data_IF_505690472508
#
_entry.id   IF_505690472508
#
_cell.length_a   1.000
_cell.length_b   1.000
_cell.length_c   1.000
_cell.angle_alpha   90.00
_cell.angle_beta   90.00
_cell.angle_gamma   90.00
#
_symmetry.space_group_name_H-M   'P 1'
#
loop_
_entity.id
_entity.type
_entity.pdbx_description
1 polymer ?
#
# COMPACT_ATOMS: atom_id res chain seq x y z
N UNK A 1 30.16 -31.44 -11.73
CA UNK A 1 29.10 -30.82 -10.50
C UNK A 1 29.61 -29.19 -9.65
N UNK A 2 29.93 -28.52 -10.39
CA UNK A 2 30.01 -26.99 -10.12
C UNK A 2 29.70 -27.05 -8.53
N UNK A 3 30.76 -25.97 -7.37
CA UNK A 3 30.44 -26.09 -6.05
C UNK A 3 29.45 -25.45 -5.55
N UNK A 4 28.08 -25.31 -5.21
CA UNK A 4 27.51 -24.33 -4.46
C UNK A 4 28.41 -23.49 -3.93
N UNK A 5 29.18 -22.12 -4.45
CA UNK A 5 29.69 -21.57 -3.39
C UNK A 5 28.59 -21.34 -2.30
N UNK A 6 29.49 -21.47 -1.18
CA UNK A 6 28.55 -21.34 -0.09
C UNK A 6 28.24 -19.93 0.38
N UNK A 7 26.84 -19.22 -0.13
CA UNK A 7 26.78 -17.90 -0.05
C UNK A 7 27.68 -17.71 1.28
N UNK A 8 28.26 -16.43 1.23
CA UNK A 8 28.60 -15.09 2.61
C UNK A 8 27.85 -14.21 2.87
N UNK A 9 27.37 -14.90 4.04
CA UNK A 9 25.90 -14.42 4.56
C UNK A 9 26.37 -12.82 5.02
N UNK A 10 27.79 -12.67 5.69
CA UNK A 10 28.42 -11.30 6.43
C UNK A 10 28.42 -10.54 5.22
N UNK A 11 28.63 -10.70 3.45
CA UNK A 11 28.63 -9.80 2.84
C UNK A 11 27.65 -9.87 2.15
N UNK A 12 26.38 -10.20 2.31
CA UNK A 12 24.70 -9.93 1.79
C UNK A 12 24.04 -8.97 3.30
N UNK A 13 24.42 -9.29 4.54
CA UNK A 13 24.26 -8.50 5.48
C UNK A 13 24.83 -6.89 5.19
N UNK A 14 26.30 -7.15 5.08
CA UNK A 14 26.66 -5.25 5.08
C UNK A 14 26.10 -4.83 3.89
N UNK A 15 25.91 -5.53 2.44
CA UNK A 15 25.57 -4.85 1.13
C UNK A 15 24.04 -4.24 1.28
N UNK A 16 22.94 -5.72 1.97
CA UNK A 16 21.32 -4.64 2.48
C UNK A 16 22.18 -3.62 3.56
N UNK A 17 22.25 -3.43 4.57
CA UNK A 17 23.11 -2.63 5.46
C UNK A 17 23.32 -0.96 4.62
N UNK A 18 24.47 -1.18 3.54
CA UNK A 18 24.42 -0.12 3.01
C UNK A 18 23.41 0.43 1.61
N UNK A 19 22.82 -1.04 1.44
CA UNK A 19 21.23 -0.33 0.90
C UNK A 19 20.13 0.26 1.39
N UNK A 20 20.02 -0.04 2.83
CA UNK A 20 19.35 0.86 3.61
C UNK A 20 19.90 2.02 3.99
N UNK A 21 20.73 2.22 4.08
CA UNK A 21 21.44 3.30 4.50
C UNK A 21 21.21 4.68 3.00
N UNK A 22 21.33 4.24 1.93
CA UNK A 22 20.99 4.79 0.78
C UNK A 22 19.76 4.76 0.69
N UNK A 23 19.00 3.96 0.92
CA UNK A 23 17.39 4.27 0.80
C UNK A 23 17.31 5.41 1.62
N UNK A 24 17.35 5.18 2.99
CA UNK A 24 17.37 6.20 4.18
C UNK A 24 17.58 7.44 3.69
N UNK A 25 18.73 7.54 3.32
CA UNK A 25 19.25 9.35 2.20
C UNK A 25 18.36 9.74 1.16
N UNK A 26 17.56 9.08 0.39
CA UNK A 26 17.03 9.16 -0.34
C UNK A 26 15.77 10.84 -0.44
N UNK A 27 15.58 11.26 -1.53
CA UNK A 27 14.55 12.02 -1.57
C UNK A 27 13.08 11.46 -1.18
N UNK A 28 13.01 10.49 -1.41
CA UNK A 28 11.19 9.84 -1.35
C UNK A 28 11.45 9.78 0.11
N UNK A 29 12.54 9.07 0.41
CA UNK A 29 12.82 9.06 2.31
C UNK A 29 12.27 10.33 2.91
N UNK A 30 12.90 11.40 2.76
CA UNK A 30 12.87 12.64 3.30
C UNK A 30 11.62 13.43 2.62
N UNK A 31 11.14 13.67 2.16
CA UNK A 31 9.76 13.65 1.41
C UNK A 31 8.68 13.18 2.57
N UNK A 32 8.83 12.10 2.52
CA UNK A 32 7.92 11.55 3.08
C UNK A 32 7.48 11.89 4.86
N UNK A 33 9.18 11.82 4.69
CA UNK A 33 9.40 12.00 6.88
C UNK A 33 8.94 13.69 6.98
N UNK A 34 9.05 14.54 6.01
CA UNK A 34 8.53 16.00 6.08
C UNK A 34 6.74 16.03 5.99
N UNK A 35 6.32 15.33 4.83
CA UNK A 35 4.93 15.18 4.66
C UNK A 35 4.20 14.52 5.75
N UNK A 36 4.92 13.97 6.70
CA UNK A 36 4.63 12.94 7.72
C UNK A 36 4.56 14.14 9.09
N UNK A 37 5.13 14.95 9.00
CA UNK A 37 5.48 15.84 10.27
C UNK A 37 4.35 16.68 10.29
N UNK A 38 4.05 17.05 9.04
CA UNK A 38 3.17 18.13 8.30
C UNK A 38 2.21 17.86 8.76
N UNK A 39 1.51 16.80 8.51
CA UNK A 39 0.32 15.91 8.25
C UNK A 39 0.33 15.88 9.88
N UNK A 40 1.11 15.41 11.06
CA UNK A 40 0.97 15.03 12.56
C UNK A 40 0.85 16.55 13.22
N UNK A 41 1.09 17.27 12.72
CA UNK A 41 0.96 19.07 13.32
C UNK A 41 -0.55 19.62 12.96
N UNK A 42 -0.87 19.19 11.72
CA UNK A 42 -2.56 19.56 11.52
C UNK A 42 -3.01 19.96 11.83
N UNK A 43 -3.62 21.23 12.58
CA UNK A 43 -4.90 20.98 13.71
C UNK A 43 -6.25 20.26 13.21
N UNK A 44 -6.48 20.58 12.10
CA UNK A 44 -7.46 19.83 11.32
C UNK A 44 -7.58 18.33 11.14
N UNK A 45 -6.96 17.94 11.26
CA UNK A 45 -6.38 16.60 11.25
C UNK A 45 -6.09 15.76 12.00
N UNK A 46 -5.64 16.88 13.44
CA UNK A 46 -5.71 16.56 14.74
C UNK A 46 -7.05 16.32 15.25
N UNK A 47 -8.11 17.58 14.69
CA UNK A 47 -9.27 17.78 14.95
C UNK A 47 -10.22 16.44 14.89
N UNK A 48 -9.96 15.93 13.47
CA UNK A 48 -11.27 14.94 12.73
C UNK A 48 -10.13 13.56 12.74
N UNK A 49 -9.25 13.26 13.37
CA UNK A 49 -8.62 12.02 13.78
C UNK A 49 -9.76 10.50 14.50
N UNK A 50 -9.71 11.57 16.05
CA UNK A 50 -10.68 10.67 17.11
C UNK A 50 -12.11 10.18 16.23
N UNK A 51 -12.74 11.29 15.51
CA UNK A 51 -14.63 11.09 15.31
C UNK A 51 -13.55 9.84 13.87
N UNK A 52 -12.81 9.89 12.90
CA UNK A 52 -12.73 9.27 11.94
C UNK A 52 -12.06 7.84 12.69
N UNK A 53 -11.37 7.43 14.06
CA UNK A 53 -10.90 6.24 14.13
C UNK A 53 -11.94 5.24 14.78
N UNK A 54 -13.07 6.25 15.87
CA UNK A 54 -14.13 5.77 16.04
C UNK A 54 -15.32 5.72 14.64
N UNK A 55 -15.34 6.08 13.94
CA UNK A 55 -16.19 5.96 13.15
C UNK A 55 -16.13 4.43 12.43
N UNK A 56 -14.86 4.50 11.94
CA UNK A 56 -13.91 3.38 11.60
C UNK A 56 -14.40 1.94 12.03
N UNK A 57 -14.42 2.38 13.15
CA UNK A 57 -14.55 1.36 14.56
C UNK A 57 -15.62 0.58 14.64
N UNK A 58 -16.63 1.21 14.57
CA UNK A 58 -18.20 1.38 14.04
C UNK A 58 -18.76 0.48 12.49
N UNK A 59 -17.67 1.04 11.64
CA UNK A 59 -18.30 0.40 10.58
C UNK A 59 -17.29 -1.12 10.24
N UNK A 60 -16.03 -1.19 10.71
CA UNK A 60 -15.85 -2.65 11.13
C UNK A 60 -16.81 -3.48 11.31
N UNK A 61 -17.66 -3.15 12.90
CA UNK A 61 -18.48 -3.96 13.36
C UNK A 61 -19.99 -4.33 12.67
N UNK A 62 -20.03 -2.97 11.85
CA UNK A 62 -21.12 -3.43 11.31
C UNK A 62 -21.03 -4.39 10.12
N UNK A 63 -19.75 -3.42 9.01
CA UNK A 63 -19.49 -4.57 8.17
C UNK A 63 -19.29 -6.15 8.48
N UNK A 64 -18.85 -6.69 9.53
CA UNK A 64 -18.96 -7.92 9.87
C UNK A 64 -20.11 -8.50 9.42
N UNK A 65 -21.16 -8.47 9.99
CA UNK A 65 -22.52 -8.79 9.08
C UNK A 65 -22.68 -8.66 7.99
N UNK A 66 -22.08 -7.29 7.56
CA UNK A 66 -22.86 -7.20 5.87
C UNK A 66 -23.91 -6.38 5.35
N UNK A 67 -24.72 -6.70 4.74
CA UNK A 67 -25.97 -5.59 4.34
C UNK A 67 -26.69 -5.57 4.87
N UNK A 68 -27.08 -7.16 5.99
CA UNK A 68 -28.25 -7.23 6.71
C UNK A 68 -28.18 -6.26 7.69
N UNK A 69 -27.41 -5.94 8.40
CA UNK A 69 -26.94 -5.11 9.44
C UNK A 69 -27.84 -3.82 9.24
N UNK A 70 -28.93 -3.62 10.74
CA UNK A 70 -29.83 -2.53 10.29
C UNK A 70 -28.74 -1.16 10.41
N UNK A 71 -27.91 -0.60 10.50
CA UNK A 71 -26.79 0.23 10.60
C UNK A 71 -26.25 0.33 9.43
N UNK A 72 -26.17 -0.90 8.50
CA UNK A 72 -25.21 -0.56 7.63
C UNK A 72 -24.95 0.36 6.36
N UNK A 73 -26.38 0.77 6.00
CA UNK A 73 -26.03 1.78 5.04
C UNK A 73 -25.55 3.24 5.44
N UNK A 74 -26.16 3.44 7.11
CA UNK A 74 -26.24 4.64 8.09
C UNK A 74 -24.44 4.87 7.93
N UNK A 75 -23.86 4.07 8.66
CA UNK A 75 -22.36 3.93 8.88
C UNK A 75 -21.93 3.77 8.41
N UNK A 76 -22.06 3.55 6.99
CA UNK A 76 -21.05 3.57 5.53
C UNK A 76 -21.00 4.97 4.98
N UNK A 77 -22.55 5.13 5.37
CA UNK A 77 -22.43 6.51 4.68
C UNK A 77 -21.87 7.98 5.28
N UNK A 78 -21.70 7.43 6.47
CA UNK A 78 -21.19 8.91 7.51
C UNK A 78 -19.53 8.36 7.36
N UNK A 79 -19.22 7.23 7.66
CA UNK A 79 -17.66 6.49 7.08
C UNK A 79 -17.13 7.28 6.02
N UNK A 80 -17.81 7.18 4.56
CA UNK A 80 -17.37 7.68 3.11
C UNK A 80 -17.67 9.06 3.54
N UNK A 81 -17.84 10.12 4.09
CA UNK A 81 -18.52 10.88 4.13
C UNK A 81 -17.03 11.85 4.84
N UNK A 82 -17.13 11.14 6.49
CA UNK A 82 -15.84 11.64 6.98
C UNK A 82 -14.70 11.05 6.62
N UNK A 83 -14.74 10.00 5.72
CA UNK A 83 -13.04 9.52 4.87
C UNK A 83 -13.06 11.10 3.98
N UNK A 84 -13.81 11.00 3.04
CA UNK A 84 -13.69 12.35 1.94
C UNK A 84 -13.20 13.42 2.69
N UNK A 85 -13.61 13.92 3.70
CA UNK A 85 -13.45 15.49 4.73
C UNK A 85 -12.12 15.11 4.66
N UNK A 86 -11.52 13.74 5.71
CA UNK A 86 -9.94 13.78 5.67
C UNK A 86 -9.04 13.72 4.46
N UNK A 87 -9.75 13.33 3.36
CA UNK A 87 -9.03 13.16 2.38
C UNK A 87 -8.82 14.23 1.44
N UNK A 88 -9.68 15.66 1.62
CA UNK A 88 -9.78 16.96 1.34
C UNK A 88 -8.43 17.64 1.41
N UNK A 89 -7.68 17.53 3.20
CA UNK A 89 -7.16 17.87 3.63
C UNK A 89 -5.53 18.05 2.58
N UNK A 90 -4.88 18.82 2.71
CA UNK A 90 -3.72 19.16 1.58
C UNK A 90 -2.93 18.18 1.90
N UNK A 91 -2.30 18.28 3.59
CA UNK A 91 -1.45 17.54 4.57
C UNK A 91 -1.73 16.47 4.36
N UNK A 92 -2.70 16.07 4.37
CA UNK A 92 -3.35 14.32 4.07
C UNK A 92 -2.72 13.83 2.65
N UNK A 93 -3.40 14.63 1.31
CA UNK A 93 -2.96 14.47 0.28
C UNK A 93 -1.20 14.44 -0.29
N UNK A 94 -0.55 15.65 0.55
CA UNK A 94 0.97 15.30 0.17
C UNK A 94 1.23 14.13 0.95
N UNK A 95 0.91 13.61 2.17
CA UNK A 95 1.41 12.79 2.79
C UNK A 95 1.36 11.50 1.68
N UNK A 96 0.13 11.02 1.41
CA UNK A 96 -0.27 9.30 0.49
C UNK A 96 0.13 10.34 -0.91
N UNK A 97 1.03 11.31 -1.25
CA UNK A 97 1.22 11.15 -2.45
C UNK A 97 3.15 11.00 -2.23
N UNK A 98 3.67 10.94 -1.14
CA UNK A 98 4.57 11.77 -0.42
C UNK A 98 5.25 9.49 -0.17
N UNK A 99 4.04 8.83 0.45
CA UNK A 99 3.99 7.58 0.93
C UNK A 99 3.98 7.02 -0.44
N UNK A 100 3.04 6.83 -1.45
CA UNK A 100 2.93 6.17 -2.57
C UNK A 100 4.59 6.52 -3.29
N UNK A 101 5.21 7.80 -3.39
CA UNK A 101 6.42 7.43 -4.25
C UNK A 101 7.58 6.68 -3.18
N UNK A 102 7.40 6.98 -2.06
CA UNK A 102 8.24 5.80 -1.53
C UNK A 102 8.30 4.47 -1.42
N UNK A 103 6.75 4.06 -1.36
CA UNK A 103 5.97 2.72 -1.93
C UNK A 103 6.95 2.09 -3.16
N UNK A 104 6.87 3.29 -4.38
CA UNK A 104 7.40 2.92 -5.62
C UNK A 104 8.94 2.41 -5.62
N UNK A 105 9.72 3.52 -5.09
CA UNK A 105 11.22 3.25 -4.59
C UNK A 105 11.36 1.96 -4.36
N UNK A 106 11.10 1.50 -3.38
CA UNK A 106 10.66 0.41 -2.27
C UNK A 106 10.47 -1.03 -3.04
N UNK A 107 9.44 -0.97 -4.43
CA UNK A 107 8.90 -1.93 -5.09
C UNK A 107 9.87 -2.12 -6.03
N UNK A 108 10.79 -0.86 -6.28
CA UNK A 108 11.29 -1.47 -7.93
C UNK A 108 12.69 -1.75 -7.06
N UNK A 109 13.39 -1.38 -6.26
CA UNK A 109 14.15 -2.47 -5.32
C UNK A 109 13.91 -3.71 -5.12
N UNK A 110 13.21 -3.64 -4.51
CA UNK A 110 12.73 -5.01 -4.30
C UNK A 110 12.48 -5.63 -5.62
N UNK A 111 11.90 -5.30 -6.68
CA UNK A 111 12.11 -5.88 -8.22
C UNK A 111 13.61 -6.82 -8.71
N UNK A 112 14.19 -5.19 -8.73
CA UNK A 112 15.64 -5.51 -8.87
C UNK A 112 16.33 -6.47 -8.47
N UNK A 113 15.99 -6.77 -7.05
CA UNK A 113 16.61 -8.03 -6.45
C UNK A 113 15.76 -9.46 -6.84
N UNK A 114 14.49 -9.04 -7.00
CA UNK A 114 14.00 -10.38 -7.01
C UNK A 114 14.38 -10.86 -8.48
N UNK A 115 14.16 -9.75 -9.94
CA UNK A 115 14.77 -10.04 -11.23
C UNK A 115 16.41 -10.90 -10.96
N UNK A 116 17.35 -10.22 -10.14
CA UNK A 116 18.55 -10.68 -10.13
C UNK A 116 18.46 -12.47 -10.25
N UNK A 117 17.60 -12.87 -9.08
CA UNK A 117 17.73 -14.21 -8.41
C UNK A 117 16.88 -14.93 -9.48
N UNK A 118 15.49 -14.67 -9.97
CA UNK A 118 14.58 -15.31 -11.06
C UNK A 118 13.70 -14.63 -11.76
N UNK A 119 13.41 -14.53 -12.50
CA UNK A 119 12.29 -13.68 -13.24
C UNK A 119 10.99 -14.20 -12.70
N UNK A 120 10.64 -15.18 -12.25
CA UNK A 120 9.46 -15.95 -11.85
C UNK A 120 8.98 -15.14 -10.51
N UNK A 121 9.67 -14.88 -9.53
CA UNK A 121 9.49 -14.39 -8.30
C UNK A 121 9.08 -13.50 -8.48
N UNK A 122 7.34 -13.15 -7.35
CA UNK A 122 6.49 -12.47 -7.47
C UNK A 122 7.22 -11.44 -6.71
N UNK A 123 6.86 -9.62 -6.76
CA UNK A 123 7.21 -8.77 -5.62
C UNK A 123 5.85 -7.92 -5.78
N UNK A 124 5.14 -8.36 -4.38
CA UNK A 124 3.86 -7.42 -4.10
C UNK A 124 3.82 -6.20 -4.10
N UNK A 125 2.75 -5.37 -4.73
CA UNK A 125 2.54 -3.80 -4.72
C UNK A 125 1.59 -3.56 -4.12
N UNK A 126 1.90 -2.23 -3.67
CA UNK A 126 0.14 -1.53 -3.45
C UNK A 126 -0.35 -0.65 -4.64
N UNK A 127 0.34 -0.22 -5.55
CA UNK A 127 -0.11 -0.28 -7.18
C UNK A 127 -0.42 -0.88 -7.80
N UNK A 128 -1.94 -0.99 -8.42
CA UNK A 128 -2.68 -2.11 -8.99
C UNK A 128 -2.37 -2.37 -10.67
N UNK A 129 -1.76 -1.16 -11.31
CA UNK A 129 -0.84 -1.19 -12.32
C UNK A 129 0.30 -2.28 -12.16
N UNK A 130 1.38 -1.98 -11.26
CA UNK A 130 2.48 -2.53 -11.07
C UNK A 130 2.13 -4.00 -10.38
N UNK A 131 1.11 -4.36 -10.10
CA UNK A 131 0.62 -5.94 -10.11
C UNK A 131 -0.12 -6.44 -11.33
N UNK A 132 -0.76 -5.68 -12.23
CA UNK A 132 -1.44 -6.05 -13.75
C UNK A 132 0.03 -6.29 -14.43
N UNK A 133 1.03 -5.35 -14.05
CA UNK A 133 2.23 -6.35 -14.95
C UNK A 133 3.13 -7.27 -15.12
N UNK A 134 2.71 -7.71 -13.69
CA UNK A 134 3.36 -8.98 -12.66
C UNK A 134 2.56 -9.95 -13.07
N UNK A 135 1.23 -9.90 -13.29
CA UNK A 135 0.68 -11.06 -13.39
C UNK A 135 0.49 -11.08 -15.20
N UNK A 136 0.35 -11.99 -15.46
CA UNK A 136 0.19 -12.72 -16.62
C UNK A 136 -0.83 -13.38 -16.19
N UNK A 137 -2.28 -13.00 -16.56
CA UNK A 137 -3.68 -13.93 -16.28
C UNK A 137 -3.79 -14.78 -15.48
N UNK A 138 -3.41 -14.31 -14.22
CA UNK A 138 -3.30 -15.07 -13.12
C UNK A 138 -4.38 -14.61 -11.77
N UNK A 139 -5.47 -14.40 -12.17
CA UNK A 139 -6.51 -14.09 -11.30
C UNK A 139 -7.30 -15.57 -10.71
N UNK A 140 -6.95 -16.13 -9.90
CA UNK A 140 -7.74 -17.13 -8.69
C UNK A 140 -8.37 -16.33 -7.91
N UNK A 141 -9.94 -15.95 -8.70
CA UNK A 141 -10.91 -15.15 -8.09
C UNK A 141 -12.00 -14.67 -9.52
N UNK A 142 -12.75 -15.91 -9.56
CA UNK A 142 -13.89 -15.52 -10.25
C UNK A 142 -13.99 -14.50 -11.36
N UNK A 143 -13.64 -14.78 -12.45
CA UNK A 143 -13.80 -14.09 -13.57
C UNK A 143 -15.03 -14.71 -14.31
N UNK A 144 -16.41 -14.09 -13.75
CA UNK A 144 -17.46 -14.41 -14.21
C UNK A 144 -17.78 -13.83 -16.14
N UNK A 145 -17.07 -14.12 -16.60
CA UNK A 145 -17.20 -13.81 -18.45
C UNK A 145 -18.41 -14.60 -18.53
N UNK A 146 -19.53 -14.27 -18.46
CA UNK A 146 -21.26 -14.68 -19.06
C UNK A 146 -20.82 -14.47 -20.69
N UNK A 147 -20.60 -15.34 -21.16
CA UNK A 147 -21.19 -15.78 -22.80
C UNK A 147 -22.44 -15.15 -22.95
N UNK A 148 -22.88 -14.41 -23.50
CA UNK A 148 -24.33 -14.57 -23.55
C UNK A 148 -23.96 -14.96 -25.23
N UNK A 149 -24.51 -16.02 -25.53
CA UNK A 149 -24.91 -16.62 -26.96
C UNK A 149 -25.98 -16.17 -27.37
N UNK A 150 -26.33 -14.89 -27.82
CA UNK A 150 -27.55 -14.89 -29.15
C UNK A 150 -27.80 -15.95 -30.15
N UNK A 151 -28.67 -16.17 -29.96
CA UNK A 151 -29.69 -17.11 -31.32
C UNK A 151 -29.55 -18.68 -30.56
#
# INVERSE_FOLDING_TARGET
>A
MEAMESVDMAQLIFGASDLSAMINQSLEVETYLQAKSALDQDPEYRRLLPAFTKKKTEYEEVQRFGKYHPDFSRVSSEMRELKRTVEMLDTVQAFKRAENDLDELLYHVGRTIADAVSDTIKVPSNNPFLEAKASGCGTGGSCGCGTKKKK
#
